data_IF_660801798327
#
_entry.id   IF_660801798327
#
_cell.length_a   1.000
_cell.length_b   1.000
_cell.length_c   1.000
_cell.angle_alpha   90.00
_cell.angle_beta   90.00
_cell.angle_gamma   90.00
#
_symmetry.space_group_name_H-M   'P 1'
#
loop_
_entity.id
_entity.type
_entity.pdbx_description
1 polymer ?
#
# COMPACT_ATOMS: atom_id res chain seq x y z
N UNK A 1 0.11 -15.33 30.80
CA UNK A 1 1.17 -15.92 30.28
C UNK A 1 1.09 -16.91 29.57
N UNK A 2 0.48 -16.87 28.06
CA UNK A 2 0.54 -18.80 27.28
C UNK A 2 2.15 -19.37 28.03
N UNK A 3 1.84 -20.33 28.32
CA UNK A 3 2.94 -21.42 28.68
C UNK A 3 2.43 -22.63 27.69
N UNK A 4 3.50 -22.58 26.44
CA UNK A 4 3.58 -23.74 25.39
C UNK A 4 3.77 -25.20 26.57
N UNK A 5 3.06 -26.03 25.65
CA UNK A 5 3.28 -27.75 26.31
C UNK A 5 4.21 -28.23 25.55
N UNK A 6 5.25 -28.33 25.56
CA UNK A 6 6.33 -28.81 24.74
C UNK A 6 6.01 -30.08 24.06
N UNK A 7 5.61 -31.08 24.59
CA UNK A 7 5.08 -32.39 24.35
C UNK A 7 3.94 -32.62 23.16
N UNK A 8 3.43 -31.30 23.29
CA UNK A 8 2.53 -31.69 21.96
C UNK A 8 2.72 -31.09 20.69
N UNK A 9 4.09 -30.60 20.72
CA UNK A 9 4.95 -30.17 19.24
C UNK A 9 4.92 -31.22 18.82
N UNK A 10 5.69 -32.62 19.32
CA UNK A 10 5.98 -34.19 18.68
C UNK A 10 4.92 -34.82 18.29
N UNK A 11 3.30 -34.12 18.71
CA UNK A 11 2.38 -34.68 17.62
C UNK A 11 1.56 -34.22 16.90
N UNK A 12 2.21 -33.05 16.11
CA UNK A 12 1.95 -32.47 14.96
C UNK A 12 2.19 -33.10 13.68
N UNK A 13 1.67 -33.39 13.27
CA UNK A 13 1.46 -34.05 11.73
C UNK A 13 2.24 -32.76 10.74
N UNK A 14 2.78 -33.41 9.66
CA UNK A 14 2.64 -32.43 8.53
C UNK A 14 1.89 -31.33 8.22
N UNK A 15 0.65 -31.97 7.68
CA UNK A 15 -0.86 -31.17 7.52
C UNK A 15 -1.34 -30.13 8.48
N UNK A 16 -1.10 -30.46 9.89
CA UNK A 16 -1.47 -29.96 10.64
C UNK A 16 -0.29 -28.00 10.82
N UNK A 17 1.03 -29.10 10.70
CA UNK A 17 2.45 -27.86 10.89
C UNK A 17 1.62 -26.74 9.23
N UNK A 18 1.39 -27.46 8.41
CA UNK A 18 1.29 -26.81 6.97
C UNK A 18 -0.18 -25.74 7.23
N UNK A 19 -0.86 -26.47 7.76
CA UNK A 19 -1.81 -25.42 7.80
C UNK A 19 -2.03 -24.21 9.05
N UNK A 20 -1.65 -24.24 10.19
CA UNK A 20 -1.05 -23.46 10.22
C UNK A 20 -0.10 -22.43 9.86
N UNK A 21 0.89 -22.73 9.15
CA UNK A 21 1.81 -22.05 8.42
C UNK A 21 0.87 -20.99 7.43
N UNK A 22 -0.11 -21.91 6.64
CA UNK A 22 -1.05 -20.90 5.80
C UNK A 22 -1.64 -19.79 6.13
N UNK A 23 -2.23 -20.07 7.53
CA UNK A 23 -2.66 -18.81 8.84
C UNK A 23 -2.20 -18.20 8.53
N UNK A 24 -0.48 -18.33 9.41
CA UNK A 24 0.16 -17.42 9.41
C UNK A 24 0.71 -16.54 9.06
N UNK A 25 1.10 -17.48 7.71
CA UNK A 25 1.50 -16.73 6.43
C UNK A 25 0.22 -15.57 6.17
N UNK A 26 -1.46 -15.81 6.24
CA UNK A 26 -2.17 -14.68 5.75
C UNK A 26 -2.04 -13.42 7.02
N UNK A 27 -1.47 -13.42 7.75
CA UNK A 27 -1.60 -12.22 8.72
C UNK A 27 -0.23 -11.68 8.16
N UNK A 28 0.66 -12.40 8.03
CA UNK A 28 2.17 -12.02 7.78
C UNK A 28 1.62 -10.86 6.04
N UNK A 29 0.89 -11.72 5.01
CA UNK A 29 0.31 -10.90 3.84
C UNK A 29 -0.70 -9.63 4.62
N UNK A 30 -1.65 -9.84 5.53
CA UNK A 30 -2.14 -8.91 5.72
C UNK A 30 -0.96 -7.43 6.12
N UNK A 31 0.04 -7.56 7.21
CA UNK A 31 0.53 -6.46 7.36
C UNK A 31 0.96 -6.16 6.24
N UNK A 32 1.50 -6.73 5.64
CA UNK A 32 2.44 -6.58 4.37
C UNK A 32 1.66 -5.74 3.66
N UNK A 33 0.51 -5.44 3.13
CA UNK A 33 -0.17 -4.97 2.61
C UNK A 33 -0.76 -3.70 2.91
N UNK A 34 -0.87 -3.74 4.47
CA UNK A 34 -1.26 -2.22 5.24
C UNK A 34 0.16 -1.34 5.49
N UNK A 35 1.37 -2.06 5.21
CA UNK A 35 2.12 -1.30 5.05
C UNK A 35 2.60 -0.77 3.86
N UNK A 36 3.01 -1.72 2.85
CA UNK A 36 3.46 -1.08 1.51
C UNK A 36 2.22 -0.40 0.19
N UNK A 37 0.71 -1.26 0.53
CA UNK A 37 -0.07 -0.91 -0.05
C UNK A 37 -1.02 0.76 0.76
N UNK A 38 -1.42 0.25 1.47
CA UNK A 38 -2.22 1.16 2.63
C UNK A 38 -1.92 2.41 3.28
N UNK A 39 -0.31 2.04 3.27
CA UNK A 39 0.72 3.22 4.05
C UNK A 39 0.06 3.87 5.20
N UNK A 40 0.63 2.75 5.90
CA UNK A 40 -0.10 2.85 7.43
C UNK A 40 0.81 3.54 7.86
N UNK A 41 1.66 3.42 7.72
CA UNK A 41 3.65 4.24 8.40
C UNK A 41 3.55 5.53 7.97
N UNK A 42 2.69 5.86 6.48
CA UNK A 42 3.23 7.10 5.82
C UNK A 42 2.26 8.45 6.36
N UNK A 43 2.36 8.49 7.73
CA UNK A 43 1.77 9.83 7.80
C UNK A 43 2.64 10.81 8.57
N UNK A 44 2.69 12.04 8.43
CA UNK A 44 3.76 13.30 9.36
C UNK A 44 3.06 13.43 10.12
N UNK A 45 1.83 13.50 10.54
CA UNK A 45 0.68 14.38 11.58
C UNK A 45 1.54 13.68 13.05
N UNK A 46 0.89 14.74 13.55
CA UNK A 46 1.91 14.26 15.44
C UNK A 46 0.57 14.36 16.60
N UNK A 47 -0.89 14.53 16.34
CA UNK A 47 -1.59 14.48 17.38
C UNK A 47 -2.48 13.01 17.14
N UNK A 48 -2.83 12.45 18.44
CA UNK A 48 -3.20 11.34 18.62
C UNK A 48 -4.60 10.87 18.01
N UNK A 49 -5.15 11.92 17.99
CA UNK A 49 -6.34 11.78 16.84
C UNK A 49 -6.28 12.07 15.42
N UNK A 50 -5.38 12.63 14.91
CA UNK A 50 -5.00 12.42 13.35
C UNK A 50 -4.22 11.40 13.10
N UNK A 51 -3.45 11.03 14.31
CA UNK A 51 -2.99 9.54 14.25
C UNK A 51 -3.61 8.37 13.93
N UNK A 52 -5.04 8.43 14.66
CA UNK A 52 -6.07 7.22 14.97
C UNK A 52 -6.64 6.85 13.81
N UNK A 53 -7.39 8.40 13.05
CA UNK A 53 -7.47 8.69 11.76
C UNK A 53 -6.66 8.27 10.61
N UNK A 54 -5.33 8.28 10.49
CA UNK A 54 -4.79 7.14 9.68
C UNK A 54 -4.94 6.18 9.85
N UNK A 55 -4.97 5.61 10.82
CA UNK A 55 -5.10 4.36 10.65
C UNK A 55 -6.38 3.33 10.66
N UNK A 56 -7.22 4.34 11.02
CA UNK A 56 -8.72 3.77 10.63
C UNK A 56 -8.92 4.18 8.99
N UNK A 57 -8.53 4.95 8.35
CA UNK A 57 -8.26 5.31 6.99
C UNK A 57 -7.27 4.12 6.11
N UNK A 58 -6.69 3.76 6.81
CA UNK A 58 -5.08 2.58 6.25
C UNK A 58 -5.70 1.25 6.39
N UNK A 59 -6.41 0.84 7.40
CA UNK A 59 -7.07 -0.32 7.79
C UNK A 59 -8.68 -0.39 7.00
N UNK A 60 -9.54 0.74 6.93
CA UNK A 60 -10.62 0.68 5.60
C UNK A 60 -10.05 0.24 4.25
N UNK A 61 -9.16 1.24 3.88
CA UNK A 61 -8.78 1.07 2.24
C UNK A 61 -8.10 -0.34 2.14
N UNK A 62 -7.95 -1.40 3.18
CA UNK A 62 -7.49 -2.96 3.12
C UNK A 62 -8.79 -3.36 2.95
N UNK A 63 -9.63 -3.07 3.68
CA UNK A 63 -11.02 -4.22 3.61
C UNK A 63 -11.43 -3.69 2.46
N UNK A 64 -11.43 -2.39 1.82
CA UNK A 64 -12.07 -2.54 0.63
C UNK A 64 -11.58 -3.52 -0.53
N UNK A 65 -10.30 -3.24 -0.76
CA UNK A 65 -9.39 -3.91 -1.25
C UNK A 65 -9.64 -5.52 -1.19
N UNK A 66 -9.22 -5.68 -0.26
CA UNK A 66 -9.99 -7.16 -0.01
C UNK A 66 -11.58 -7.71 -0.45
N UNK A 67 -12.37 -6.66 0.18
CA UNK A 67 -13.48 -6.81 -0.78
C UNK A 67 -13.50 -7.09 -1.89
N UNK A 68 -12.99 -6.14 -2.98
CA UNK A 68 -12.74 -6.32 -4.26
C UNK A 68 -12.23 -7.20 -5.13
N UNK A 69 -10.92 -7.55 -4.24
CA UNK A 69 -10.41 -8.99 -4.57
C UNK A 69 -11.62 -10.44 -4.51
N UNK A 70 -12.15 -10.13 -3.52
CA UNK A 70 -12.85 -11.20 -3.10
C UNK A 70 -14.63 -11.40 -4.11
N UNK A 71 -14.83 -10.00 -4.49
CA UNK A 71 -15.99 -9.98 -5.35
C UNK A 71 -15.07 -10.19 -6.93
N UNK A 72 -14.12 -10.47 -7.32
CA UNK A 72 -13.36 -10.58 -8.43
C UNK A 72 -13.02 -9.28 -9.61
N UNK A 73 -13.00 -8.39 -8.21
CA UNK A 73 -13.34 -7.22 -9.54
C UNK A 73 -11.84 -6.82 -9.30
N UNK A 74 -10.72 -7.69 -8.65
CA UNK A 74 -9.24 -7.20 -8.63
C UNK A 74 -8.59 -8.17 -8.51
N UNK A 75 -7.59 -8.85 -9.10
CA UNK A 75 -6.78 -10.12 -8.97
C UNK A 75 -5.76 -9.96 -7.54
N UNK A 76 -5.41 -8.31 -7.81
CA UNK A 76 -4.20 -8.52 -6.90
C UNK A 76 -4.20 -6.46 -6.19
N UNK A 77 -4.08 -6.82 -5.41
CA UNK A 77 -3.75 -5.41 -4.06
C UNK A 77 -2.56 -4.68 -4.72
N UNK A 78 -1.69 -5.27 -4.78
CA UNK A 78 -0.05 -4.68 -5.31
C UNK A 78 -0.53 -3.82 -6.15
N UNK A 79 -1.32 -4.32 -7.82
CA UNK A 79 -1.40 -3.69 -8.78
C UNK A 79 -1.94 -2.31 -8.46
N UNK A 80 -3.18 -2.89 -8.21
CA UNK A 80 -3.89 -1.52 -8.08
C UNK A 80 -3.27 -0.21 -7.50
N UNK A 81 -2.38 -0.93 -6.43
CA UNK A 81 -1.60 0.51 -5.92
C UNK A 81 -0.42 0.83 -7.23
N UNK A 82 0.43 -0.06 -7.60
CA UNK A 82 1.38 0.26 -8.70
C UNK A 82 0.99 1.29 -9.83
N UNK A 83 -0.36 0.70 -10.53
CA UNK A 83 -1.04 1.17 -11.39
C UNK A 83 -1.46 2.49 -10.88
N UNK A 84 -2.14 2.97 -9.91
CA UNK A 84 -2.58 4.44 -9.07
C UNK A 84 -1.02 5.35 -9.75
N UNK A 85 -0.29 4.83 -8.74
CA UNK A 85 1.31 5.57 -8.27
C UNK A 85 1.57 5.92 -9.72
N UNK A 86 1.78 4.90 -10.98
CA UNK A 86 2.16 5.12 -12.15
C UNK A 86 1.79 6.26 -12.79
N UNK A 87 0.20 6.22 -12.56
CA UNK A 87 -0.48 7.10 -13.20
C UNK A 87 -0.28 8.45 -12.98
N UNK A 88 -0.37 8.98 -11.39
CA UNK A 88 0.12 10.55 -10.88
C UNK A 88 1.74 10.45 -11.11
N UNK A 89 2.56 9.99 -11.30
CA UNK A 89 4.14 10.13 -11.85
C UNK A 89 3.90 10.43 -13.25
N UNK A 90 3.48 9.54 -13.98
CA UNK A 90 3.66 9.98 -14.83
C UNK A 90 2.84 11.66 -15.93
N UNK A 91 1.98 11.89 -15.01
CA UNK A 91 0.98 13.22 -14.98
C UNK A 91 1.49 14.30 -14.79
N UNK A 92 1.94 14.17 -13.08
CA UNK A 92 3.44 14.83 -12.91
C UNK A 92 4.35 15.47 -13.85
N UNK A 93 5.27 14.26 -14.38
CA UNK A 93 5.99 14.37 -15.71
C UNK A 93 5.48 15.10 -16.73
N UNK A 94 4.58 14.75 -17.09
CA UNK A 94 3.94 15.35 -18.38
C UNK A 94 3.95 17.13 -18.22
N UNK A 95 3.06 17.74 -17.08
CA UNK A 95 2.97 18.31 -16.62
C UNK A 95 3.99 19.69 -16.66
N UNK A 96 5.15 19.15 -15.80
CA UNK A 96 6.24 19.81 -15.70
C UNK A 96 7.24 19.70 -16.74
N UNK A 97 7.11 18.88 -18.18
CA UNK A 97 7.67 19.05 -19.43
C UNK A 97 7.05 20.22 -20.01
N UNK A 98 5.66 20.37 -20.14
CA UNK A 98 5.00 21.26 -20.59
C UNK A 98 5.13 22.88 -20.47
N UNK A 99 5.31 22.75 -19.29
CA UNK A 99 5.46 24.51 -18.25
C UNK A 99 6.92 24.66 -18.71
N UNK A 100 8.22 24.13 -18.76
CA UNK A 100 9.20 23.53 -19.19
C UNK A 100 9.08 24.47 -20.57
N UNK A 101 8.38 23.58 -21.42
CA UNK A 101 8.23 24.09 -22.70
C UNK A 101 8.05 25.27 -22.93
N UNK A 102 6.37 25.51 -22.32
CA UNK A 102 6.12 26.80 -22.20
C UNK A 102 6.78 28.03 -21.82
N UNK A 103 7.70 28.08 -20.76
CA UNK A 103 8.52 29.09 -20.27
C UNK A 103 9.94 29.39 -21.80
N UNK A 104 10.25 28.11 -22.18
CA UNK A 104 11.16 28.34 -23.66
C UNK A 104 10.27 29.08 -24.53
N UNK A 105 9.52 29.46 -24.39
CA UNK A 105 8.83 29.95 -25.96
C UNK A 105 8.31 31.28 -26.13
N UNK A 106 8.35 31.78 -24.02
CA UNK A 106 8.49 33.03 -23.97
C UNK A 106 9.91 33.27 -24.07
N UNK A 107 10.84 32.89 -23.83
CA UNK A 107 12.07 33.15 -23.90
C UNK A 107 12.95 33.57 -25.12
N UNK A 108 12.39 33.72 -25.98
CA UNK A 108 12.61 34.00 -27.23
C UNK A 108 12.08 35.15 -27.93
N UNK A 109 11.37 35.97 -27.13
CA UNK A 109 11.33 37.46 -27.26
C UNK A 109 12.50 37.93 -27.35
N UNK A 110 12.93 39.07 -28.87
CA UNK A 110 13.88 39.51 -28.77
C UNK A 110 14.14 40.83 -28.30
N UNK A 111 14.36 41.03 -26.61
CA UNK A 111 14.19 42.63 -26.37
C UNK A 111 15.41 43.35 -26.89
N UNK A 112 15.10 43.71 -28.26
CA UNK A 112 15.52 44.80 -28.91
C UNK A 112 15.42 46.49 -28.07
N UNK A 113 16.55 46.74 -27.99
CA UNK A 113 16.59 47.98 -27.10
C UNK A 113 17.08 49.45 -28.45
#
# INVERSE_FOLDING_TARGET
MYVPEKDSLFLIYLTQFNELHSIHWGIECYHRAIKQVCGIELFMVRTSEAIKTHFFSAIRAFTQLELMRTEELIENWYEVQRNLSLQVARDFILEHLEQKVGLNAHSQIPVNA
#
